data_IF_170491856004
#
_entry.id   IF_170491856004
#
_cell.length_a   1.000
_cell.length_b   1.000
_cell.length_c   1.000
_cell.angle_alpha   90.00
_cell.angle_beta   90.00
_cell.angle_gamma   90.00
#
_symmetry.space_group_name_H-M   'P 1'
#
loop_
_entity.id
_entity.type
_entity.pdbx_description
1 polymer ?
#
# COMPACT_ATOMS: atom_id res chain seq x y z
N UNK A 1 -31.45 -46.33 -6.51
CA UNK A 1 -29.90 -46.08 -6.12
C UNK A 1 -28.96 -46.91 -7.52
N UNK A 2 -28.15 -45.67 -7.52
CA UNK A 2 -27.36 -46.08 -8.78
C UNK A 2 -25.95 -46.72 -8.80
N UNK A 3 -26.53 -48.20 -9.01
CA UNK A 3 -24.64 -48.78 -8.81
C UNK A 3 -23.56 -48.35 -8.81
N UNK A 4 -22.72 -48.04 -8.28
CA UNK A 4 -21.45 -47.03 -7.75
C UNK A 4 -20.29 -47.64 -7.96
N UNK A 5 -19.17 -47.55 -8.89
CA UNK A 5 -18.10 -48.78 -9.14
C UNK A 5 -17.28 -47.78 -8.71
N UNK A 6 -16.20 -48.47 -8.12
CA UNK A 6 -15.34 -47.91 -7.45
C UNK A 6 -13.53 -47.33 -8.18
N UNK A 7 -13.24 -46.52 -8.21
CA UNK A 7 -11.89 -45.87 -8.97
C UNK A 7 -10.96 -46.90 -9.03
N UNK A 8 -10.28 -47.06 -10.40
CA UNK A 8 -9.42 -47.81 -10.85
C UNK A 8 -7.92 -47.39 -10.06
N UNK A 9 -7.73 -45.99 -9.94
CA UNK A 9 -6.85 -45.10 -9.78
C UNK A 9 -6.09 -46.23 -7.53
N UNK A 10 -4.62 -46.65 -8.20
CA UNK A 10 -4.35 -46.93 -6.33
C UNK A 10 -4.12 -45.82 -5.73
N UNK A 11 -4.39 -46.37 -4.64
CA UNK A 11 -5.03 -45.85 -3.16
C UNK A 11 -6.04 -44.65 -3.03
N UNK A 12 -6.59 -44.87 -4.17
CA UNK A 12 -8.38 -43.86 -4.41
C UNK A 12 -9.45 -44.41 -4.31
N UNK A 13 -10.06 -44.03 -2.39
CA UNK A 13 -11.00 -44.48 -2.05
C UNK A 13 -12.55 -44.07 -2.91
N UNK A 14 -12.27 -43.34 -4.00
CA UNK A 14 -13.67 -42.48 -4.51
C UNK A 14 -14.57 -43.40 -5.38
N UNK A 15 -15.94 -43.52 -5.36
CA UNK A 15 -16.82 -44.08 -6.34
C UNK A 15 -17.67 -43.67 -7.24
N UNK A 16 -17.45 -43.90 -8.59
CA UNK A 16 -18.09 -43.06 -9.59
C UNK A 16 -19.20 -43.55 -10.08
N UNK A 17 -19.95 -42.83 -10.98
CA UNK A 17 -20.96 -43.54 -11.75
C UNK A 17 -20.81 -43.96 -13.19
N UNK A 18 -21.40 -45.28 -13.41
CA UNK A 18 -21.03 -46.31 -14.45
C UNK A 18 -20.89 -45.53 -15.74
N UNK A 19 -21.42 -44.52 -15.88
CA UNK A 19 -21.64 -43.07 -17.29
C UNK A 19 -20.43 -42.69 -17.13
N UNK A 20 -19.76 -42.31 -16.15
CA UNK A 20 -18.51 -42.00 -15.49
C UNK A 20 -17.21 -42.99 -15.68
N UNK A 21 -17.37 -44.04 -15.55
CA UNK A 21 -16.33 -45.03 -15.65
C UNK A 21 -16.28 -45.36 -17.12
N UNK A 22 -17.30 -45.50 -17.50
CA UNK A 22 -16.88 -45.78 -19.31
C UNK A 22 -16.62 -44.97 -19.86
N UNK A 23 -16.27 -43.28 -19.29
CA UNK A 23 -16.05 -41.51 -20.51
C UNK A 23 -14.34 -41.59 -19.44
N UNK A 24 -14.20 -42.32 -18.93
CA UNK A 24 -12.66 -42.10 -18.29
C UNK A 24 -12.20 -43.38 -17.73
N UNK A 25 -12.35 -44.86 -18.68
CA UNK A 25 -11.88 -46.03 -18.63
C UNK A 25 -11.67 -46.39 -16.67
N UNK A 26 -12.57 -45.83 -16.05
CA UNK A 26 -13.30 -46.51 -14.94
C UNK A 26 -12.34 -46.06 -13.49
N UNK A 27 -11.79 -44.39 -13.97
CA UNK A 27 -10.94 -43.71 -13.76
C UNK A 27 -11.98 -42.45 -12.92
N UNK A 28 -11.79 -42.20 -11.49
CA UNK A 28 -12.32 -40.35 -11.00
C UNK A 28 -11.54 -39.54 -11.86
N UNK A 29 -12.69 -38.37 -12.09
CA UNK A 29 -12.36 -37.19 -12.61
C UNK A 29 -10.71 -36.60 -11.91
N UNK A 30 -11.24 -36.34 -10.19
CA UNK A 30 -10.21 -36.09 -9.86
C UNK A 30 -8.86 -36.96 -9.93
N UNK A 31 -8.67 -38.20 -10.13
CA UNK A 31 -7.66 -38.93 -10.34
C UNK A 31 -6.65 -38.53 -11.94
N UNK A 32 -8.17 -38.48 -12.68
CA UNK A 32 -7.45 -38.05 -14.28
C UNK A 32 -7.14 -37.00 -14.66
N UNK A 33 -7.62 -35.96 -13.73
CA UNK A 33 -7.06 -34.89 -13.67
C UNK A 33 -5.68 -34.42 -13.38
N UNK A 34 -5.19 -35.50 -12.48
CA UNK A 34 -4.26 -35.46 -11.17
C UNK A 34 -3.14 -36.26 -12.48
N UNK A 35 -3.60 -37.29 -13.37
CA UNK A 35 -2.45 -37.60 -14.32
C UNK A 35 -1.94 -36.67 -15.34
N UNK A 36 -3.32 -36.12 -16.16
CA UNK A 36 -2.78 -34.79 -17.14
C UNK A 36 -2.24 -34.04 -16.51
N UNK A 37 -2.23 -33.42 -15.39
CA UNK A 37 -1.33 -32.15 -14.63
C UNK A 37 -0.12 -32.98 -14.71
N UNK A 38 -0.20 -34.24 -13.73
CA UNK A 38 1.44 -34.71 -14.18
C UNK A 38 2.15 -34.78 -15.11
N UNK A 39 1.26 -35.42 -16.17
CA UNK A 39 1.96 -35.68 -17.69
C UNK A 39 2.07 -34.15 -18.35
N UNK A 40 1.35 -32.87 -18.41
CA UNK A 40 1.57 -31.61 -18.78
C UNK A 40 2.95 -30.82 -18.07
N UNK A 41 3.01 -31.07 -16.92
CA UNK A 41 4.35 -30.87 -15.74
C UNK A 41 5.61 -31.58 -16.16
N UNK A 42 5.41 -32.49 -16.46
CA UNK A 42 6.33 -33.40 -17.35
C UNK A 42 6.79 -32.73 -18.62
N UNK A 43 5.92 -32.37 -19.30
CA UNK A 43 6.31 -31.97 -20.94
C UNK A 43 6.78 -30.52 -20.68
N UNK A 44 6.69 -29.50 -19.47
CA UNK A 44 6.80 -28.35 -19.39
C UNK A 44 8.23 -28.35 -19.35
N UNK A 45 8.41 -29.14 -17.60
CA UNK A 45 10.31 -29.59 -17.43
C UNK A 45 11.17 -30.00 -18.41
N UNK A 46 10.40 -30.97 -19.10
CA UNK A 46 11.42 -31.07 -20.78
C UNK A 46 11.42 -30.35 -21.67
N UNK A 47 10.62 -29.87 -21.92
CA UNK A 47 10.65 -28.34 -23.17
C UNK A 47 10.72 -26.97 -22.75
N UNK A 48 10.94 -26.73 -21.31
CA UNK A 48 11.42 -25.75 -20.80
C UNK A 48 12.18 -24.84 -21.12
N UNK A 49 12.55 -23.71 -22.05
CA UNK A 49 13.84 -22.99 -22.27
C UNK A 49 14.26 -21.34 -21.48
N UNK A 50 15.64 -21.37 -20.81
CA UNK A 50 15.65 -19.95 -20.26
C UNK A 50 16.04 -19.29 -20.86
N UNK A 51 15.27 -18.15 -20.97
CA UNK A 51 15.48 -16.80 -21.48
C UNK A 51 16.20 -15.52 -20.96
N UNK A 52 16.99 -15.01 -20.82
CA UNK A 52 17.72 -13.99 -20.51
C UNK A 52 17.55 -12.79 -21.25
N UNK A 53 16.94 -11.43 -20.92
CA UNK A 53 16.22 -10.59 -21.62
C UNK A 53 16.99 -9.72 -21.25
N UNK A 54 18.19 -9.33 -20.42
CA UNK A 54 18.98 -8.66 -19.97
C UNK A 54 20.22 -9.16 -20.42
N UNK A 55 20.93 -9.97 -21.44
CA UNK A 55 22.42 -10.09 -21.43
C UNK A 55 22.31 -9.36 -22.45
N UNK A 56 23.39 -8.96 -22.00
CA UNK A 56 24.45 -7.42 -22.40
C UNK A 56 24.14 -6.06 -22.06
N UNK A 57 22.78 -6.16 -21.48
CA UNK A 57 22.55 -4.92 -20.72
C UNK A 57 23.20 -4.36 -19.48
N UNK A 58 23.33 -3.22 -19.97
CA UNK A 58 23.97 -2.54 -18.30
C UNK A 58 23.29 -0.74 -18.01
N UNK A 59 22.82 -0.37 -19.16
CA UNK A 59 22.27 1.25 -19.24
C UNK A 59 20.67 0.60 -18.56
N UNK A 60 20.64 1.38 -17.77
CA UNK A 60 19.59 1.01 -16.34
C UNK A 60 18.02 1.66 -17.02
N UNK A 61 18.13 2.65 -18.40
CA UNK A 61 16.61 3.00 -19.04
C UNK A 61 16.00 1.92 -19.91
N UNK A 62 17.25 1.01 -20.63
CA UNK A 62 16.75 -0.06 -21.61
C UNK A 62 16.73 -1.43 -20.46
N UNK A 63 17.00 -1.42 -19.50
CA UNK A 63 16.54 -2.59 -18.82
C UNK A 63 15.22 -2.18 -17.92
N UNK A 64 14.92 -0.67 -17.36
CA UNK A 64 13.63 -0.62 -17.14
C UNK A 64 12.55 -0.76 -18.39
N UNK A 65 13.01 -0.28 -19.52
CA UNK A 65 12.12 -0.35 -20.50
C UNK A 65 11.71 -2.24 -20.54
N UNK A 66 12.75 -2.68 -20.46
CA UNK A 66 12.32 -4.44 -20.54
C UNK A 66 11.27 -5.33 -19.15
N UNK A 67 11.68 -3.89 -18.04
CA UNK A 67 10.97 -5.15 -16.79
C UNK A 67 9.63 -4.18 -17.26
N UNK A 68 9.35 -2.96 -18.19
CA UNK A 68 7.75 -2.41 -18.54
C UNK A 68 7.02 -3.23 -19.54
N UNK A 69 8.09 -3.75 -20.31
CA UNK A 69 7.15 -4.60 -21.25
C UNK A 69 5.89 -5.52 -20.44
N UNK A 70 4.70 -5.96 -20.91
CA UNK A 70 4.02 -6.93 -20.65
C UNK A 70 4.41 -7.87 -21.09
N UNK A 71 4.27 -9.16 -20.27
CA UNK A 71 4.55 -10.46 -20.22
C UNK A 71 3.76 -11.47 -20.56
N UNK A 72 3.28 -12.00 -21.62
CA UNK A 72 2.26 -13.12 -21.84
C UNK A 72 2.49 -14.27 -21.15
N UNK A 73 2.29 -15.03 -19.95
CA UNK A 73 2.26 -16.02 -19.52
C UNK A 73 2.68 -17.39 -20.22
N UNK A 74 3.86 -18.00 -20.76
CA UNK A 74 4.49 -19.25 -21.19
C UNK A 74 4.89 -19.84 -20.20
N UNK A 75 4.55 -21.64 -19.97
CA UNK A 75 4.96 -21.86 -19.08
C UNK A 75 6.13 -22.70 -19.53
N UNK A 76 6.47 -22.93 -20.92
CA UNK A 76 7.96 -23.14 -21.55
C UNK A 76 8.89 -22.27 -21.17
N UNK A 77 8.87 -21.14 -20.84
CA UNK A 77 9.82 -20.11 -20.87
C UNK A 77 9.74 -20.03 -19.46
N UNK A 78 10.79 -19.99 -18.77
CA UNK A 78 11.99 -19.64 -18.03
C UNK A 78 12.49 -18.42 -18.08
N UNK A 79 12.10 -17.15 -17.67
CA UNK A 79 12.79 -16.25 -17.63
C UNK A 79 13.83 -15.86 -16.27
N UNK A 80 15.01 -15.26 -17.03
CA UNK A 80 16.40 -14.87 -15.82
C UNK A 80 16.20 -13.52 -14.99
N UNK A 81 15.66 -13.77 -14.19
CA UNK A 81 15.46 -12.18 -13.05
C UNK A 81 16.69 -11.26 -13.39
N UNK A 82 15.95 -10.10 -13.08
CA UNK A 82 17.26 -9.29 -13.21
C UNK A 82 17.94 -8.85 -11.47
N UNK A 83 19.21 -8.80 -11.27
CA UNK A 83 19.40 -8.73 -9.97
C UNK A 83 18.88 -7.80 -9.02
N UNK A 84 18.53 -6.65 -9.75
CA UNK A 84 17.89 -5.53 -8.70
C UNK A 84 16.41 -5.65 -9.14
N UNK A 85 15.46 -5.26 -8.16
CA UNK A 85 14.31 -4.94 -8.47
C UNK A 85 14.37 -3.40 -8.83
N UNK A 86 12.94 -3.23 -10.20
CA UNK A 86 12.02 -2.13 -10.52
C UNK A 86 12.53 -0.72 -9.78
N UNK A 87 12.19 -0.77 -8.27
CA UNK A 87 12.23 -0.04 -7.39
C UNK A 87 13.76 0.69 -7.30
N UNK A 88 14.94 -0.75 -7.41
CA UNK A 88 15.88 -0.07 -6.52
C UNK A 88 16.53 0.39 -7.84
N UNK A 89 16.02 0.26 -9.13
CA UNK A 89 16.77 0.97 -9.97
C UNK A 89 16.34 2.52 -10.44
N UNK A 90 14.86 2.35 -10.37
CA UNK A 90 14.83 3.71 -10.35
C UNK A 90 15.03 4.90 -9.00
N UNK A 91 15.08 4.47 -7.76
CA UNK A 91 15.82 5.03 -7.00
C UNK A 91 17.30 5.52 -7.09
N UNK A 92 17.72 4.65 -8.00
CA UNK A 92 19.34 4.95 -8.56
C UNK A 92 19.70 5.47 -9.79
N UNK A 93 18.33 5.91 -10.16
CA UNK A 93 18.65 6.76 -11.75
C UNK A 93 19.66 7.98 -11.42
N UNK A 94 19.83 8.56 -12.14
CA UNK A 94 20.30 10.53 -12.40
C UNK A 94 19.16 11.02 -12.86
N UNK A 95 19.49 12.44 -12.45
CA UNK A 95 18.09 13.24 -13.06
C UNK A 95 18.20 13.17 -14.41
N UNK A 96 19.43 12.89 -15.42
CA UNK A 96 19.03 12.96 -16.64
C UNK A 96 18.52 11.79 -17.30
N UNK A 97 18.90 10.44 -16.65
CA UNK A 97 18.09 9.07 -16.75
C UNK A 97 16.48 9.25 -16.69
N UNK A 98 16.46 9.60 -15.51
CA UNK A 98 14.73 9.76 -14.62
C UNK A 98 14.73 10.69 -15.68
N UNK A 99 14.57 12.41 -16.24
CA UNK A 99 14.47 12.59 -17.72
C UNK A 99 14.02 11.88 -18.92
N UNK A 100 14.91 11.15 -19.16
CA UNK A 100 14.54 10.23 -20.65
C UNK A 100 13.70 8.75 -20.37
N UNK A 101 13.34 8.50 -18.53
CA UNK A 101 11.97 7.54 -18.79
C UNK A 101 11.07 8.55 -18.81
N UNK A 102 11.23 9.49 -18.27
CA UNK A 102 9.82 10.32 -18.69
C UNK A 102 9.65 10.56 -20.22
N UNK A 103 11.00 11.15 -20.57
CA UNK A 103 10.48 10.88 -22.74
C UNK A 103 9.99 9.88 -23.21
N UNK A 104 10.38 8.85 -22.29
CA UNK A 104 10.08 7.68 -22.77
C UNK A 104 8.28 7.21 -22.72
N UNK A 105 7.87 7.53 -21.37
CA UNK A 105 6.48 7.84 -20.95
C UNK A 105 5.57 8.48 -21.93
N UNK A 106 6.21 9.86 -22.14
CA UNK A 106 5.06 10.50 -23.20
C UNK A 106 5.35 9.95 -24.34
N UNK A 107 6.48 8.54 -24.80
CA UNK A 107 6.27 8.36 -26.32
C UNK A 107 5.25 7.25 -26.18
N UNK A 108 5.33 6.66 -25.38
CA UNK A 108 4.31 5.38 -24.85
C UNK A 108 2.94 6.08 -25.26
N UNK A 109 2.75 7.09 -24.29
CA UNK A 109 1.56 7.78 -24.48
C UNK A 109 1.16 8.14 -25.93
N UNK A 110 1.64 8.85 -26.73
CA UNK A 110 1.60 8.92 -28.36
C UNK A 110 1.28 7.60 -28.92
N UNK A 111 2.51 6.65 -28.74
CA UNK A 111 1.85 5.34 -29.24
C UNK A 111 0.77 4.46 -28.94
N UNK A 112 -0.32 4.69 -27.60
CA UNK A 112 -1.64 4.69 -26.93
C UNK A 112 -1.07 3.31 -26.31
N UNK A 113 0.51 3.22 -25.61
CA UNK A 113 0.60 2.57 -24.37
C UNK A 113 0.58 2.82 -23.35
N UNK A 114 -0.75 3.35 -23.14
CA UNK A 114 -0.96 3.68 -21.69
C UNK A 114 -0.50 3.68 -20.50
N UNK A 115 -1.15 1.84 -20.58
CA UNK A 115 -0.73 1.05 -19.20
C UNK A 115 0.90 1.35 -18.67
N UNK A 116 1.55 0.71 -20.00
CA UNK A 116 2.93 1.10 -19.30
C UNK A 116 3.70 2.79 -19.13
N UNK A 117 2.70 3.60 -19.86
CA UNK A 117 3.10 4.71 -19.49
C UNK A 117 3.27 5.42 -18.41
N UNK A 118 1.82 4.80 -17.57
CA UNK A 118 1.35 5.39 -16.04
C UNK A 118 2.61 4.83 -15.46
N UNK A 119 2.72 3.38 -15.64
CA UNK A 119 3.33 2.65 -14.54
C UNK A 119 4.74 3.11 -14.56
N UNK A 120 5.38 3.64 -15.31
CA UNK A 120 6.44 4.58 -15.64
C UNK A 120 6.43 5.54 -14.87
N UNK A 121 5.36 6.59 -15.44
CA UNK A 121 5.17 7.95 -14.50
C UNK A 121 4.98 7.75 -13.08
N UNK A 122 4.22 6.77 -12.32
CA UNK A 122 4.02 6.28 -11.13
C UNK A 122 5.50 5.78 -10.42
N UNK A 123 6.15 5.41 -11.10
CA UNK A 123 7.52 5.06 -10.68
C UNK A 123 8.42 6.16 -10.36
N UNK A 124 8.23 7.31 -11.11
CA UNK A 124 8.93 8.43 -10.90
C UNK A 124 8.30 8.91 -9.92
N UNK A 125 6.90 9.32 -9.97
CA UNK A 125 6.50 10.23 -9.12
C UNK A 125 6.61 9.75 -7.52
N UNK A 126 6.57 8.63 -7.85
CA UNK A 126 6.25 7.54 -5.86
C UNK A 126 7.94 7.46 -5.28
N UNK A 127 8.93 6.82 -6.52
CA UNK A 127 10.04 6.59 -5.72
C UNK A 127 10.92 7.31 -5.31
N UNK A 128 10.97 8.53 -6.87
CA UNK A 128 11.92 9.78 -6.46
C UNK A 128 11.09 11.17 -6.37
N UNK A 129 9.76 11.43 -6.23
CA UNK A 129 9.28 12.78 -6.24
C UNK A 129 9.78 13.55 -7.46
N UNK A 130 9.80 13.19 -8.59
CA UNK A 130 10.58 13.89 -9.64
C UNK A 130 9.26 14.23 -10.05
N UNK A 131 9.24 15.60 -10.83
CA UNK A 131 8.43 16.73 -11.09
C UNK A 131 7.73 15.73 -12.87
N UNK A 132 6.81 15.70 -13.84
CA UNK A 132 6.32 15.23 -14.58
C UNK A 132 5.53 16.19 -14.86
N UNK A 133 5.53 17.68 -14.99
CA UNK A 133 4.59 18.22 -15.95
C UNK A 133 4.72 18.18 -17.05
N UNK A 134 5.54 17.88 -18.00
CA UNK A 134 5.70 17.70 -18.94
C UNK A 134 4.46 16.45 -19.78
N UNK A 135 3.98 15.76 -18.75
CA UNK A 135 3.23 14.47 -19.64
C UNK A 135 1.99 14.94 -19.01
N UNK A 136 1.25 15.63 -18.11
CA UNK A 136 0.05 16.20 -17.39
C UNK A 136 -1.11 16.50 -18.90
N UNK A 137 -0.40 17.45 -19.43
CA UNK A 137 -0.99 17.76 -21.23
C UNK A 137 -1.66 16.71 -21.29
N UNK A 138 -0.86 15.36 -22.06
CA UNK A 138 -1.39 14.55 -22.63
C UNK A 138 -2.04 13.11 -21.86
N UNK A 139 -1.94 13.20 -20.49
CA UNK A 139 -2.77 12.70 -19.54
C UNK A 139 -4.21 12.93 -19.67
N UNK A 140 -4.15 14.37 -19.39
CA UNK A 140 -5.77 15.37 -19.53
C UNK A 140 -6.18 15.03 -20.93
N UNK A 141 -5.47 15.10 -22.28
CA UNK A 141 -6.32 14.67 -23.67
C UNK A 141 -6.90 13.54 -23.74
N UNK A 142 -6.22 12.78 -22.80
CA UNK A 142 -6.61 11.38 -23.23
C UNK A 142 -7.48 10.94 -21.86
N UNK A 143 -8.15 11.99 -21.11
CA UNK A 143 -8.97 11.98 -19.77
C UNK A 143 -8.43 10.59 -19.06
N UNK A 144 -6.87 10.66 -18.82
CA UNK A 144 -6.10 9.40 -17.63
C UNK A 144 -6.31 10.21 -16.12
N UNK A 145 -7.21 10.46 -15.44
CA UNK A 145 -7.14 11.01 -14.54
C UNK A 145 -6.89 10.24 -13.19
N UNK A 146 -6.69 8.86 -13.33
CA UNK A 146 -6.54 8.01 -12.10
C UNK A 146 -5.18 7.33 -12.88
N UNK A 147 -4.23 7.11 -12.16
CA UNK A 147 -4.44 7.83 -10.68
C UNK A 147 -3.83 8.84 -10.18
N UNK A 148 -4.78 9.56 -9.58
CA UNK A 148 -4.75 11.14 -8.80
C UNK A 148 -3.08 11.79 -8.71
N UNK A 149 -2.16 11.15 -7.71
CA UNK A 149 -1.22 11.37 -7.48
C UNK A 149 -0.10 11.83 -8.61
N UNK A 150 -0.24 11.48 -10.08
CA UNK A 150 0.34 12.19 -11.05
C UNK A 150 -0.03 13.46 -11.28
N UNK A 151 -0.68 14.06 -10.70
CA UNK A 151 -1.23 15.54 -10.90
C UNK A 151 -0.69 16.18 -9.82
N UNK A 152 -0.09 15.72 -8.50
CA UNK A 152 0.66 16.37 -7.39
C UNK A 152 1.25 16.97 -7.93
N UNK A 153 1.28 19.02 -7.47
CA UNK A 153 2.14 19.52 -7.32
C UNK A 153 1.86 20.03 -8.57
N UNK A 154 0.75 19.95 -9.83
CA UNK A 154 0.70 20.69 -11.49
C UNK A 154 0.55 21.72 -11.20
N UNK A 155 1.49 22.52 -12.34
CA UNK A 155 1.24 23.69 -12.62
C UNK A 155 -0.17 24.68 -12.79
N UNK A 156 0.06 25.91 -11.75
CA UNK A 156 -1.11 26.73 -11.83
C UNK A 156 -1.90 26.55 -13.40
N UNK A 157 -1.56 26.45 -14.29
CA UNK A 157 -2.36 26.66 -15.50
C UNK A 157 -3.14 25.26 -15.48
N UNK A 158 -2.54 24.14 -14.84
CA UNK A 158 -3.14 22.66 -15.13
C UNK A 158 -4.50 22.92 -13.85
N UNK A 159 -4.22 23.51 -12.47
CA UNK A 159 -4.96 23.48 -12.16
C UNK A 159 -6.17 24.42 -12.30
N UNK A 160 -6.08 25.87 -13.06
CA UNK A 160 -7.39 26.39 -13.13
C UNK A 160 -8.02 25.75 -13.75
N UNK A 161 -7.41 24.59 -15.15
CA UNK A 161 -8.42 24.36 -16.11
C UNK A 161 -9.38 23.25 -15.61
N UNK A 162 -8.52 22.63 -14.80
CA UNK A 162 -9.48 21.20 -13.67
C UNK A 162 -10.52 22.28 -12.74
N UNK A 163 -10.11 22.95 -12.25
CA UNK A 163 -11.29 23.83 -11.45
C UNK A 163 -12.33 24.21 -11.99
N UNK A 164 -11.94 24.81 -13.27
CA UNK A 164 -13.05 24.93 -14.27
C UNK A 164 -14.01 23.60 -14.55
N UNK A 165 -12.96 22.85 -14.96
CA UNK A 165 -13.78 21.56 -15.17
C UNK A 165 -14.86 20.42 -14.72
N UNK A 166 -14.18 20.94 -13.34
CA UNK A 166 -14.94 20.04 -12.10
C UNK A 166 -16.37 20.31 -12.22
N UNK A 167 -16.70 21.82 -12.37
CA UNK A 167 -18.17 22.26 -12.27
C UNK A 167 -19.09 21.79 -13.26
N UNK A 168 -18.39 21.01 -14.49
CA UNK A 168 -19.55 20.82 -15.37
C UNK A 168 -19.32 19.45 -15.58
N UNK A 169 -17.77 18.78 -15.54
CA UNK A 169 -17.62 17.54 -15.81
C UNK A 169 -18.21 16.48 -15.07
N UNK A 170 -19.67 15.86 -15.01
CA UNK A 170 -20.47 15.50 -14.13
C UNK A 170 -19.69 13.80 -14.09
N UNK A 171 -19.09 13.57 -15.51
CA UNK A 171 -18.79 11.68 -15.39
C UNK A 171 -17.13 11.87 -14.41
N UNK A 172 -16.06 12.92 -14.51
CA UNK A 172 -14.90 12.74 -14.26
C UNK A 172 -14.98 13.45 -12.67
N UNK A 173 -15.79 13.40 -12.06
CA UNK A 173 -16.16 14.88 -10.89
C UNK A 173 -15.24 14.35 -10.05
N UNK A 174 -15.11 12.99 -9.63
CA UNK A 174 -14.63 12.42 -8.77
C UNK A 174 -13.23 12.46 -8.67
N UNK A 175 -12.78 11.94 -9.90
CA UNK A 175 -11.49 11.87 -10.12
C UNK A 175 -10.70 13.53 -10.21
N UNK A 176 -11.16 14.61 -10.82
CA UNK A 176 -11.17 15.86 -10.71
C UNK A 176 -11.21 16.21 -9.47
N UNK A 177 -11.56 15.85 -8.38
CA UNK A 177 -11.63 16.37 -7.14
C UNK A 177 -10.47 15.74 -6.21
N UNK A 178 -10.25 14.30 -6.65
CA UNK A 178 -9.24 13.89 -6.10
C UNK A 178 -7.71 14.25 -6.62
N UNK A 179 -7.54 15.01 -7.85
CA UNK A 179 -6.15 15.66 -8.59
C UNK A 179 -6.49 16.96 -7.54
N UNK A 180 -7.13 17.68 -7.55
CA UNK A 180 -7.06 18.65 -6.98
C UNK A 180 -7.10 18.81 -5.78
N UNK A 181 -7.36 17.87 -4.81
CA UNK A 181 -6.31 17.71 -3.67
C UNK A 181 -4.98 16.78 -3.60
N UNK A 182 -4.60 16.29 -4.44
CA UNK A 182 -2.86 15.84 -4.84
C UNK A 182 -2.55 17.37 -5.35
N UNK A 183 -3.13 18.38 -5.84
CA UNK A 183 -2.34 19.44 -6.37
C UNK A 183 -2.10 20.27 -5.21
N UNK A 184 -3.09 20.82 -4.33
CA UNK A 184 -3.44 20.98 -2.64
C UNK A 184 -2.69 21.85 -2.09
N UNK A 185 -2.54 23.01 -3.10
CA UNK A 185 -1.98 24.64 -3.45
C UNK A 185 -3.20 25.77 -2.68
N UNK A 186 -2.30 26.64 -2.26
CA UNK A 186 -3.48 27.40 -1.69
C UNK A 186 -4.82 27.76 -2.04
N UNK A 187 -4.94 27.93 -3.62
CA UNK A 187 -5.82 28.05 -4.14
C UNK A 187 -7.04 27.16 -4.42
N UNK A 188 -6.78 25.92 -4.15
CA UNK A 188 -7.30 24.50 -3.86
C UNK A 188 -8.24 24.90 -2.77
N UNK A 189 -7.01 25.14 -1.35
CA UNK A 189 -7.52 24.71 -0.33
C UNK A 189 -8.70 25.94 -0.50
N UNK A 190 -8.55 27.27 -0.80
CA UNK A 190 -9.26 28.47 -0.67
C UNK A 190 -10.68 27.86 -1.24
N UNK A 191 -10.32 27.41 -2.68
CA UNK A 191 -11.57 26.43 -3.71
C UNK A 191 -12.31 25.63 -2.54
N UNK A 192 -11.70 24.83 -1.89
CA UNK A 192 -12.42 23.69 -1.03
C UNK A 192 -13.46 24.26 0.11
N UNK A 193 -13.24 25.54 0.47
CA UNK A 193 -13.52 25.81 1.82
C UNK A 193 -14.97 26.94 1.11
N UNK A 194 -14.50 27.59 0.26
CA UNK A 194 -15.40 28.14 -0.80
C UNK A 194 -16.84 27.02 -1.19
N UNK A 195 -16.17 25.99 -1.28
CA UNK A 195 -17.55 24.87 -1.80
C UNK A 195 -18.04 24.77 -0.63
N UNK A 196 -17.50 24.53 0.53
CA UNK A 196 -17.54 24.16 1.76
C UNK A 196 -18.87 25.25 2.53
N UNK A 197 -18.38 26.51 2.57
CA UNK A 197 -19.13 27.82 2.59
C UNK A 197 -20.32 28.04 1.65
N UNK A 198 -20.50 27.84 0.77
CA UNK A 198 -21.49 27.51 -0.36
C UNK A 198 -21.67 26.59 -1.27
N UNK A 199 -21.68 25.14 -0.73
CA UNK A 199 -22.19 24.34 -1.63
C UNK A 199 -22.89 23.88 -2.78
N UNK A 200 -21.76 24.15 -4.19
CA UNK A 200 -22.23 24.06 -5.15
C UNK A 200 -23.83 23.00 -5.55
N UNK A 201 -24.13 23.51 -6.97
CA UNK A 201 -25.63 22.41 -6.93
C UNK A 201 -24.94 20.99 -7.15
N UNK A 202 -23.75 20.64 -7.53
CA UNK A 202 -23.29 19.20 -7.93
C UNK A 202 -23.01 18.38 -6.27
N UNK A 203 -22.91 19.38 -5.14
CA UNK A 203 -22.09 18.54 -3.99
C UNK A 203 -23.01 17.55 -3.30
N UNK A 204 -24.11 17.90 -3.77
CA UNK A 204 -25.42 16.95 -3.21
C UNK A 204 -25.47 15.39 -4.36
N UNK A 205 -24.78 15.83 -5.23
CA UNK A 205 -24.66 13.91 -5.64
C UNK A 205 -23.27 13.41 -5.63
N UNK A 206 -22.99 13.92 -4.84
CA UNK A 206 -21.04 13.24 -4.33
C UNK A 206 -21.64 12.02 -2.95
N UNK A 207 -21.21 10.97 -3.13
CA UNK A 207 -21.66 10.23 -2.02
C UNK A 207 -20.61 10.18 -0.59
N UNK A 208 -19.81 11.45 -0.58
CA UNK A 208 -18.60 11.96 0.53
C UNK A 208 -18.83 13.26 0.13
N UNK A 209 -18.19 14.40 1.37
CA UNK A 209 -18.41 15.62 1.57
C UNK A 209 -17.41 15.83 0.34
N UNK A 210 -17.15 17.30 -0.37
CA UNK A 210 -16.07 17.43 -1.31
C UNK A 210 -14.58 17.59 -1.01
N UNK A 211 -14.76 17.90 0.80
CA UNK A 211 -13.18 18.10 1.61
C UNK A 211 -13.29 16.76 1.94
N UNK A 212 -13.91 15.48 2.29
CA UNK A 212 -13.07 14.22 2.06
C UNK A 212 -12.65 13.57 1.12
N UNK A 213 -12.48 14.15 -0.16
CA UNK A 213 -11.40 13.92 -1.13
C UNK A 213 -10.29 14.11 -0.82
N UNK A 214 -9.51 15.71 0.13
CA UNK A 214 -8.54 15.84 0.38
C UNK A 214 -7.46 14.76 1.56
N UNK A 215 -8.21 13.78 1.99
CA UNK A 215 -7.85 12.66 2.67
C UNK A 215 -7.06 11.46 2.41
N UNK A 216 -7.13 11.90 0.69
CA UNK A 216 -6.40 10.91 -0.28
C UNK A 216 -4.93 11.57 -0.51
N UNK A 217 -4.96 12.81 -0.70
CA UNK A 217 -3.91 13.31 -0.95
C UNK A 217 -2.62 13.96 0.71
N UNK A 218 -3.45 13.13 1.90
CA UNK A 218 -3.20 13.18 3.20
C UNK A 218 -3.29 14.52 3.57
N UNK A 219 -4.10 15.11 3.57
CA UNK A 219 -4.40 16.57 4.01
C UNK A 219 -5.75 17.10 4.43
N UNK A 220 -6.33 17.50 5.51
CA UNK A 220 -7.58 17.75 5.60
C UNK A 220 -7.81 19.14 5.73
N UNK A 221 -9.25 20.09 5.60
CA UNK A 221 -9.65 21.20 5.42
C UNK A 221 -9.94 21.36 7.09
N UNK A 222 -9.03 21.76 7.65
CA UNK A 222 -9.51 22.59 9.55
C UNK A 222 -10.54 23.12 9.34
N UNK A 223 -11.60 23.27 10.52
CA UNK A 223 -12.55 24.07 10.82
C UNK A 223 -12.43 25.38 10.46
N UNK A 224 -10.97 25.75 10.49
CA UNK A 224 -10.89 27.55 10.22
C UNK A 224 -10.85 27.58 8.99
N UNK A 225 -11.09 26.69 8.12
CA UNK A 225 -10.38 27.04 6.60
C UNK A 225 -8.93 26.49 6.22
N UNK A 226 -8.31 25.78 7.15
CA UNK A 226 -6.72 26.39 6.57
C UNK A 226 -6.50 24.77 6.58
N UNK A 227 -5.33 24.51 5.59
CA UNK A 227 -4.91 22.81 5.60
C UNK A 227 -4.39 22.81 6.31
N UNK A 228 -4.34 20.90 7.20
CA UNK A 228 -3.96 20.55 8.09
C UNK A 228 -3.80 19.37 7.56
N UNK A 229 -1.71 18.96 7.25
CA UNK A 229 -1.56 18.22 7.07
C UNK A 229 -1.44 16.99 7.74
N UNK A 230 -2.05 15.27 7.65
CA UNK A 230 -2.45 14.68 8.64
C UNK A 230 -1.10 13.37 8.06
N UNK A 231 0.12 13.81 7.19
CA UNK A 231 1.39 13.20 6.63
C UNK A 231 2.26 14.23 6.99
N UNK A 232 3.54 13.06 6.83
CA UNK A 232 4.88 13.97 7.16
C UNK A 232 5.65 13.48 5.48
N UNK A 233 6.22 14.91 5.01
CA UNK A 233 7.51 15.04 4.11
C UNK A 233 8.37 13.94 4.17
N UNK A 234 8.88 13.51 5.40
CA UNK A 234 9.87 12.58 5.54
C UNK A 234 9.37 11.21 5.64
N UNK A 235 10.19 10.40 4.63
CA UNK A 235 9.67 9.09 4.79
C UNK A 235 10.50 8.12 5.15
N UNK A 236 10.81 6.64 5.84
CA UNK A 236 11.84 6.30 5.98
C UNK A 236 11.44 5.26 6.45
N UNK A 237 11.85 3.85 5.47
CA UNK A 237 11.90 2.32 5.06
C UNK A 237 12.41 1.67 6.28
N UNK A 238 11.15 0.39 6.27
CA UNK A 238 11.42 -0.82 7.65
C UNK A 238 11.29 -1.89 6.59
N UNK A 239 12.76 -2.60 7.15
CA UNK A 239 13.46 -3.27 6.13
C UNK A 239 13.57 -4.46 7.34
N UNK A 240 13.82 -5.85 6.75
CA UNK A 240 14.39 -6.66 7.64
C UNK A 240 16.19 -6.81 7.82
N UNK A 241 16.19 -7.02 9.15
CA UNK A 241 17.79 -6.27 9.96
C UNK A 241 18.85 -7.03 8.83
N UNK A 242 18.80 -8.37 8.05
CA UNK A 242 19.10 -8.88 6.95
C UNK A 242 19.65 -8.34 5.62
N UNK A 243 18.86 -7.08 4.86
CA UNK A 243 18.86 -6.44 4.15
C UNK A 243 19.75 -5.31 4.11
N UNK A 244 20.34 -5.15 5.33
CA UNK A 244 21.10 -3.97 5.42
C UNK A 244 22.35 -3.89 6.66
N UNK A 245 23.53 -5.02 5.80
CA UNK A 245 24.92 -5.18 6.43
C UNK A 245 25.72 -5.57 5.69
N UNK A 246 26.47 -3.84 5.24
CA UNK A 246 27.30 -3.66 5.29
C UNK A 246 27.51 -2.19 6.04
N UNK A 247 28.26 -2.15 6.73
CA UNK A 247 28.40 -1.08 7.52
C UNK A 247 28.21 -1.10 9.09
N UNK A 248 28.90 -1.38 9.96
CA UNK A 248 29.37 -0.96 11.56
C UNK A 248 28.03 -0.93 12.54
N UNK A 249 28.39 -2.09 13.45
CA UNK A 249 28.50 -1.74 14.98
C UNK A 249 27.33 -1.61 15.75
N UNK A 250 26.12 -1.64 16.65
CA UNK A 250 25.65 -1.28 18.22
C UNK A 250 25.47 -0.14 17.28
N UNK A 251 24.80 0.90 16.66
CA UNK A 251 23.72 1.20 17.07
C UNK A 251 22.62 1.04 17.84
N UNK A 252 22.60 2.11 18.51
CA UNK A 252 20.92 1.92 19.33
C UNK A 252 19.41 2.20 18.40
N UNK A 253 19.00 1.34 17.82
CA UNK A 253 18.12 1.77 16.95
C UNK A 253 16.78 2.51 17.47
N UNK A 254 16.97 4.03 16.78
CA UNK A 254 15.98 4.96 16.62
C UNK A 254 14.41 4.05 17.35
N UNK A 255 13.85 3.20 16.64
CA UNK A 255 12.64 2.44 16.37
C UNK A 255 13.17 0.93 16.84
N UNK A 256 12.48 0.19 17.59
CA UNK A 256 11.94 -1.00 16.99
C UNK A 256 10.73 -1.73 16.80
N UNK A 257 10.24 -2.59 16.53
CA UNK A 257 9.17 -2.66 15.77
C UNK A 257 8.73 -4.61 16.36
N UNK A 258 7.30 -4.62 16.06
CA UNK A 258 6.72 -6.30 16.29
C UNK A 258 7.46 -6.65 17.87
N UNK A 259 7.33 -6.10 18.62
CA UNK A 259 7.51 -6.40 19.91
C UNK A 259 6.35 -6.64 20.80
N UNK A 260 6.12 -8.12 21.51
CA UNK A 260 5.02 -8.49 22.08
C UNK A 260 5.13 -7.56 23.78
N UNK A 261 3.89 -6.43 23.77
CA UNK A 261 3.06 -6.19 24.98
C UNK A 261 3.48 -7.05 26.56
N UNK A 262 3.55 -6.55 27.32
CA UNK A 262 2.79 -6.86 28.76
C UNK A 262 1.50 -7.25 28.97
N UNK A 263 0.78 -6.41 28.20
CA UNK A 263 -0.51 -6.26 28.00
C UNK A 263 -1.42 -6.96 27.21
N UNK A 264 -2.60 -7.69 27.70
CA UNK A 264 -3.99 -8.83 27.25
C UNK A 264 -5.02 -7.84 26.28
N UNK A 265 -5.15 -8.52 24.96
CA UNK A 265 -6.51 -7.52 24.39
C UNK A 265 -7.62 -7.91 25.22
N UNK A 266 -8.02 -6.78 26.02
CA UNK A 266 -9.90 -7.24 26.62
C UNK A 266 -10.57 -8.09 25.59
N UNK A 267 -10.59 -7.92 24.52
CA UNK A 267 -11.50 -8.89 23.77
C UNK A 267 -11.49 -10.52 23.43
N UNK A 268 -10.21 -10.74 22.73
CA UNK A 268 -9.40 -11.93 22.58
C UNK A 268 -8.69 -12.20 23.50
N UNK A 269 -7.89 -11.83 24.72
CA UNK A 269 -6.86 -12.23 25.70
C UNK A 269 -5.63 -12.36 25.46
N UNK A 270 -5.52 -12.20 24.14
CA UNK A 270 -4.22 -12.83 23.44
C UNK A 270 -3.27 -11.58 23.68
N UNK A 271 -1.88 -11.41 23.72
CA UNK A 271 -1.33 -10.44 24.19
C UNK A 271 -1.36 -9.80 22.98
N UNK A 272 -0.92 -8.11 23.29
CA UNK A 272 -1.30 -6.81 22.30
C UNK A 272 0.37 -6.86 21.42
N UNK A 273 0.15 -6.40 20.36
CA UNK A 273 1.62 -6.19 19.63
C UNK A 273 2.33 -4.99 19.80
N UNK A 274 3.26 -4.69 20.04
CA UNK A 274 4.03 -3.07 19.94
C UNK A 274 4.13 -3.03 18.26
N UNK A 275 3.34 -2.52 17.74
CA UNK A 275 3.82 -2.21 16.18
C UNK A 275 5.03 -1.17 16.06
N UNK A 276 5.32 -0.59 16.90
CA UNK A 276 6.33 0.68 17.02
C UNK A 276 6.83 1.60 18.19
N UNK A 277 7.61 0.78 18.36
CA UNK A 277 8.10 2.04 19.77
C UNK A 277 9.77 2.93 19.16
N UNK A 278 9.23 4.09 19.47
CA UNK A 278 10.32 4.84 18.90
C UNK A 278 10.67 5.95 19.45
N UNK A 279 12.16 6.16 19.32
CA UNK A 279 12.34 7.98 19.74
C UNK A 279 11.63 8.82 18.65
N UNK A 280 10.70 9.94 20.22
CA UNK A 280 10.14 11.15 19.35
C UNK A 280 11.23 12.31 18.08
N UNK A 281 12.47 12.02 18.91
CA UNK A 281 13.58 12.54 18.52
C UNK A 281 13.42 12.09 17.01
N UNK A 282 13.30 11.31 16.09
CA UNK A 282 13.58 10.53 14.89
C UNK A 282 12.78 11.65 14.22
N UNK A 283 14.05 11.79 13.09
CA UNK A 283 13.80 12.91 12.13
C UNK A 283 12.13 12.67 11.36
N UNK A 284 11.72 11.47 11.00
CA UNK A 284 10.34 11.28 10.73
C UNK A 284 9.08 11.83 11.53
N UNK A 285 9.07 11.73 13.00
CA UNK A 285 8.18 11.74 13.84
C UNK A 285 8.57 13.50 14.35
N UNK A 286 9.66 14.41 13.83
CA UNK A 286 9.59 15.69 14.32
C UNK A 286 8.75 16.49 13.70
N UNK A 287 7.87 16.64 12.74
CA UNK A 287 6.40 17.03 12.51
C UNK A 287 5.07 17.23 13.44
N UNK A 288 5.54 15.97 14.58
CA UNK A 288 4.16 15.48 15.45
C UNK A 288 4.69 16.51 16.63
N UNK A 289 5.94 17.27 16.62
CA UNK A 289 6.02 17.39 17.37
C UNK A 289 5.13 17.84 19.23
N UNK A 290 5.34 15.94 19.43
CA UNK A 290 5.13 15.35 20.21
C UNK A 290 6.17 15.52 21.70
N UNK A 291 5.96 16.19 22.86
CA UNK A 291 6.48 16.59 24.07
C UNK A 291 7.00 14.99 24.74
N UNK A 292 6.32 14.03 24.62
CA UNK A 292 6.79 12.56 25.04
C UNK A 292 8.32 12.32 24.48
N UNK A 293 9.99 12.05 25.15
CA UNK A 293 10.74 11.19 24.23
C UNK A 293 10.34 9.85 23.93
N UNK A 294 9.38 9.64 24.13
CA UNK A 294 9.24 8.21 23.26
C UNK A 294 7.78 7.79 23.14
N UNK A 295 7.57 7.30 21.72
CA UNK A 295 6.27 6.86 21.03
C UNK A 295 6.29 5.57 20.94
N UNK A 296 5.18 4.67 21.57
CA UNK A 296 4.39 3.47 21.40
C UNK A 296 3.12 3.56 20.79
N UNK A 297 3.04 2.42 19.90
CA UNK A 297 1.92 2.09 19.32
C UNK A 297 1.60 0.55 19.31
N UNK A 298 0.50 0.21 19.76
CA UNK A 298 0.42 -0.97 20.20
C UNK A 298 -0.98 -1.64 19.68
N UNK A 299 -1.02 -2.39 18.97
CA UNK A 299 -2.59 -3.45 18.66
C UNK A 299 -3.02 -4.66 19.28
N UNK A 300 -3.84 -5.10 18.68
CA UNK A 300 -3.93 -6.70 19.04
C UNK A 300 -4.31 -7.12 17.47
N UNK A 301 -3.23 -7.49 16.78
CA UNK A 301 -3.29 -8.31 15.45
C UNK A 301 -4.76 -9.03 14.60
N UNK A 302 -4.94 -9.64 15.59
CA UNK A 302 -6.37 -10.76 15.52
C UNK A 302 -7.45 -9.53 15.94
N UNK A 303 -7.64 -8.28 16.01
CA UNK A 303 -8.43 -7.85 16.49
C UNK A 303 -8.76 -6.75 15.71
N UNK A 304 -7.74 -5.87 15.65
CA UNK A 304 -7.36 -4.78 14.46
C UNK A 304 -7.78 -4.79 13.24
N UNK A 305 -7.40 -6.25 12.98
CA UNK A 305 -8.29 -6.74 11.55
C UNK A 305 -9.38 -6.61 11.12
N UNK A 306 -10.80 -5.86 12.26
CA UNK A 306 -11.87 -5.98 12.27
C UNK A 306 -12.46 -4.73 12.82
N UNK A 307 -11.70 -3.54 13.46
CA UNK A 307 -11.78 -2.79 14.33
C UNK A 307 -10.68 -1.51 14.09
N UNK A 308 -11.06 -0.18 14.27
CA UNK A 308 -9.79 0.58 14.88
C UNK A 308 -9.29 0.72 16.14
N UNK A 309 -7.95 0.22 16.64
CA UNK A 309 -8.14 0.46 17.98
C UNK A 309 -7.12 1.20 18.62
N UNK A 310 -7.93 1.95 19.50
CA UNK A 310 -7.37 2.87 19.92
C UNK A 310 -6.49 2.72 21.61
N UNK A 311 -5.50 3.26 22.08
CA UNK A 311 -4.62 3.13 23.11
C UNK A 311 -4.39 4.69 23.42
N UNK A 312 -4.80 4.94 24.91
CA UNK A 312 -4.36 5.88 25.57
C UNK A 312 -2.97 5.83 25.98
N UNK A 313 -1.86 6.60 25.79
CA UNK A 313 -0.78 7.03 26.45
C UNK A 313 -0.54 7.38 27.50
N UNK A 314 0.09 6.90 28.75
CA UNK A 314 0.38 7.14 29.80
C UNK A 314 1.83 8.69 29.95
N UNK A 315 1.82 8.80 31.17
CA UNK A 315 3.21 9.71 31.15
C UNK A 315 4.59 9.15 30.67
N UNK A 316 4.67 7.92 30.44
CA UNK A 316 5.77 7.81 29.69
C UNK A 316 5.61 6.98 28.18
N UNK A 317 4.63 7.39 27.71
CA UNK A 317 4.19 6.94 26.40
C UNK A 317 3.93 5.59 25.93
N UNK A 318 3.85 4.54 27.37
CA UNK A 318 3.49 3.50 27.18
C UNK A 318 2.02 3.18 27.15
N UNK A 319 1.39 2.39 25.88
CA UNK A 319 0.15 2.21 25.29
C UNK A 319 -0.84 1.14 26.76
N UNK A 320 -1.92 2.22 26.59
CA UNK A 320 -2.89 1.50 27.89
C UNK A 320 -4.62 1.49 26.51
N UNK A 321 -4.45 0.13 26.85
CA UNK A 321 -6.00 0.15 26.18
C UNK A 321 -7.71 0.91 26.38
N UNK A 322 -7.79 1.52 25.40
CA UNK A 322 -8.86 3.07 25.89
C UNK A 322 -9.95 2.06 25.84
N UNK A 323 -10.92 2.66 26.81
CA UNK A 323 -12.32 3.06 26.53
C UNK A 323 -13.14 3.24 25.80
N UNK A 324 -12.51 3.97 24.49
CA UNK A 324 -13.09 3.94 23.07
C UNK A 324 -13.29 2.64 22.34
N UNK A 325 -12.61 2.36 23.01
CA UNK A 325 -12.82 0.71 21.62
C UNK A 325 -13.99 -0.09 22.22
N UNK A 326 -14.91 -0.08 21.37
CA UNK A 326 -15.80 -0.70 21.31
C UNK A 326 -15.34 -2.02 20.39
N UNK A 327 -16.17 -3.43 21.09
CA UNK A 327 -16.23 -4.75 20.21
C UNK A 327 -17.09 -4.90 19.73
N UNK A 328 -16.60 -5.29 18.31
CA UNK A 328 -17.78 -5.53 17.33
C UNK A 328 -18.56 -6.64 17.39
N UNK A 329 -19.79 -6.76 17.45
CA UNK A 329 -20.84 -7.89 16.90
C UNK A 329 -20.13 -8.72 16.12
N UNK A 330 -19.19 -8.75 14.78
CA UNK A 330 -18.98 -9.40 14.08
C UNK A 330 -17.69 -9.86 14.52
N UNK A 331 -16.91 -9.90 15.64
CA UNK A 331 -15.72 -9.98 15.82
C UNK A 331 -15.75 -12.12 15.88
N UNK A 332 -15.37 -12.83 15.58
CA UNK A 332 -14.98 -14.19 15.80
C UNK A 332 -14.55 -14.25 17.42
N UNK A 333 -15.03 -15.90 17.69
CA UNK A 333 -14.24 -16.16 18.51
C UNK A 333 -13.55 -17.41 18.70
N UNK A 334 -12.25 -16.38 18.88
CA UNK A 334 -10.59 -17.10 18.54
C UNK A 334 -10.77 -18.24 19.28
N UNK A 335 -10.84 -19.52 19.23
CA UNK A 335 -10.40 -20.62 19.77
C UNK A 335 -8.58 -20.16 20.10
N UNK A 336 -8.07 -20.87 21.16
CA UNK A 336 -6.54 -20.52 21.45
C UNK A 336 -5.87 -21.16 20.63
N UNK A 337 -6.38 -22.25 19.46
CA UNK A 337 -5.42 -23.24 18.90
C UNK A 337 -5.37 -22.43 17.52
N UNK A 338 -5.75 -20.83 17.09
CA UNK A 338 -4.91 -20.12 15.94
C UNK A 338 -3.78 -19.58 16.52
N UNK A 339 -2.88 -20.65 15.68
CA UNK A 339 -1.14 -19.79 15.75
C UNK A 339 -1.16 -18.57 15.44
N UNK A 340 -0.69 -17.74 16.17
CA UNK A 340 -0.19 -16.38 15.76
C UNK A 340 0.87 -16.69 15.19
N UNK A 341 0.71 -15.76 14.01
CA UNK A 341 2.85 -16.00 13.54
C UNK A 341 3.51 -15.70 14.34
N UNK A 342 4.83 -16.18 14.65
CA UNK A 342 5.72 -15.47 15.56
C UNK A 342 6.20 -14.84 15.32
N UNK A 343 6.01 -13.24 15.26
CA UNK A 343 6.03 -11.97 15.23
C UNK A 343 7.31 -11.86 15.86
N UNK A 344 7.95 -12.16 17.15
CA UNK A 344 9.14 -12.38 18.29
C UNK A 344 9.94 -12.76 16.84
N UNK A 345 9.76 -13.36 15.89
CA UNK A 345 11.11 -13.53 15.37
C UNK A 345 11.59 -12.79 14.26
N UNK A 346 10.96 -11.85 13.61
CA UNK A 346 10.92 -10.70 12.63
C UNK A 346 12.31 -9.82 13.52
N UNK A 347 12.84 -9.33 12.94
CA UNK A 347 13.91 -8.36 13.17
C UNK A 347 13.67 -7.39 12.04
N UNK A 348 13.27 -5.95 12.56
CA UNK A 348 13.30 -4.89 11.43
C UNK A 348 13.95 -4.16 12.12
N UNK A 349 14.77 -3.26 10.90
CA UNK A 349 14.89 -2.32 11.08
C UNK A 349 14.79 -0.60 10.32
N UNK A 350 14.92 0.05 10.66
CA UNK A 350 15.05 1.47 10.05
C UNK A 350 15.75 2.11 9.13
N UNK A 351 15.39 2.21 7.87
CA UNK A 351 17.07 3.21 6.69
C UNK A 351 17.28 3.78 7.40
N UNK A 352 18.50 4.40 7.41
CA UNK A 352 19.54 5.52 7.84
C UNK A 352 18.96 6.74 7.22
N UNK A 353 18.84 6.73 5.46
CA UNK A 353 18.87 7.95 4.56
C UNK A 353 17.07 7.86 4.41
N UNK A 354 16.44 8.93 4.48
CA UNK A 354 14.55 9.23 4.26
C UNK A 354 14.52 8.70 2.42
N UNK A 355 13.55 8.48 2.18
CA UNK A 355 13.58 8.29 0.46
C UNK A 355 12.07 9.31 0.38
N UNK A 356 11.45 8.99 -0.85
CA UNK A 356 10.22 9.76 -1.18
C UNK A 356 9.37 9.76 -0.27
N UNK A 357 8.54 10.77 0.16
CA UNK A 357 7.40 10.49 0.56
C UNK A 357 6.81 9.98 0.69
N UNK A 358 6.31 9.71 -1.37
CA UNK A 358 4.99 9.03 -1.87
C UNK A 358 5.45 7.92 -2.36
N UNK A 359 6.27 7.39 -1.25
CA UNK A 359 6.99 6.45 -1.96
C UNK A 359 6.33 5.02 -2.08
N UNK A 360 5.50 4.51 -1.11
CA UNK A 360 4.35 3.74 -0.70
C UNK A 360 3.19 4.14 -0.92
N UNK A 361 2.68 5.48 -1.52
CA UNK A 361 1.21 5.72 -2.23
C UNK A 361 0.37 5.21 -3.35
N UNK A 362 1.30 4.02 -3.99
CA UNK A 362 0.41 3.57 -5.18
C UNK A 362 0.79 1.92 -4.48
N UNK A 363 -0.57 1.43 -4.05
CA UNK A 363 -0.02 0.11 -3.39
C UNK A 363 0.08 -0.69 -4.52
N UNK A 364 -0.59 -0.30 -6.36
CA UNK A 364 -0.52 -1.17 -7.16
C UNK A 364 1.35 -1.14 -8.26
N UNK A 365 2.32 -0.71 -7.57
CA UNK A 365 3.69 -1.12 -7.36
C UNK A 365 3.76 -1.60 -6.64
N UNK A 366 5.16 -2.04 -7.26
CA UNK A 366 5.78 -3.42 -6.52
C UNK A 366 6.41 -3.41 -5.14
N UNK A 367 6.73 -2.35 -4.78
CA UNK A 367 7.73 -2.09 -3.59
C UNK A 367 7.27 -2.50 -2.27
N UNK A 368 8.47 -2.33 -1.20
CA UNK A 368 7.67 -2.90 -0.20
C UNK A 368 7.13 -1.58 0.58
N UNK A 369 6.19 -1.37 1.30
CA UNK A 369 5.26 -0.52 1.50
C UNK A 369 5.44 -0.34 2.93
N UNK A 370 6.18 -1.24 4.32
CA UNK A 370 6.63 -0.83 5.77
C UNK A 370 7.22 0.53 5.36
N UNK A 371 6.74 1.43 6.38
CA UNK A 371 7.77 2.50 6.63
C UNK A 371 7.41 3.81 7.39
N UNK A 372 7.83 4.35 8.24
CA UNK A 372 7.61 5.75 9.10
C UNK A 372 7.84 6.60 8.35
N UNK A 373 6.64 7.73 8.43
CA UNK A 373 6.22 8.94 7.79
C UNK A 373 5.79 9.11 6.79
N UNK A 374 5.74 9.60 5.28
CA UNK A 374 5.11 9.55 4.04
C UNK A 374 4.05 9.61 3.79
N UNK A 375 3.45 9.22 2.79
CA UNK A 375 2.32 9.15 2.69
C UNK A 375 2.17 7.49 3.04
N UNK A 376 0.39 7.14 3.64
CA UNK A 376 -0.30 6.08 3.67
C UNK A 376 0.06 4.79 2.44
N UNK A 377 0.13 4.17 1.97
CA UNK A 377 -0.45 3.34 1.34
C UNK A 377 -1.60 2.51 1.18
N UNK A 378 -2.53 3.31 0.90
CA UNK A 378 -4.03 3.15 0.86
C UNK A 378 -4.45 2.05 0.02
N UNK A 379 -4.85 0.65 0.44
CA UNK A 379 -5.72 -0.18 -0.29
C UNK A 379 -7.15 0.27 -0.74
N UNK A 380 -7.70 0.12 0.28
CA UNK A 380 -9.13 0.70 -0.08
C UNK A 380 -9.17 2.07 0.23
N UNK A 381 -10.12 2.96 0.50
CA UNK A 381 -10.19 4.39 0.84
C UNK A 381 -9.64 5.26 1.54
N UNK A 382 -8.94 6.01 1.63
CA UNK A 382 -8.09 6.70 2.44
C UNK A 382 -8.83 7.11 4.23
N UNK A 383 -8.50 6.01 5.03
CA UNK A 383 -8.90 6.18 6.36
C UNK A 383 -8.34 7.10 7.52
N UNK A 384 -8.66 8.28 8.10
CA UNK A 384 -7.52 8.92 9.06
C UNK A 384 -8.96 8.57 10.19
N UNK A 385 -8.93 7.99 11.36
CA UNK A 385 -9.65 7.65 12.40
C UNK A 385 -9.83 9.02 13.24
N UNK A 386 -11.25 9.26 13.60
CA UNK A 386 -11.16 10.47 14.65
C UNK A 386 -10.74 10.07 15.86
N UNK A 387 -10.11 11.11 16.54
CA UNK A 387 -9.76 10.89 17.68
C UNK A 387 -11.04 11.35 18.63
N UNK A 388 -11.37 10.38 19.71
CA UNK A 388 -12.93 9.91 20.25
C UNK A 388 -12.83 11.17 21.19
N UNK A 389 -11.81 11.94 22.07
CA UNK A 389 -11.51 12.97 22.63
C UNK A 389 -11.80 13.85 21.98
N UNK A 390 -11.49 14.71 21.03
CA UNK A 390 -11.23 15.95 20.22
C UNK A 390 -12.17 15.52 19.30
N UNK A 391 -12.16 14.52 18.44
CA UNK A 391 -13.05 14.78 17.57
C UNK A 391 -12.84 15.18 15.64
N UNK A 392 -10.95 15.70 15.74
CA UNK A 392 -10.06 15.85 15.00
C UNK A 392 -9.61 14.59 14.64
N UNK A 393 -9.13 14.58 13.47
CA UNK A 393 -8.49 13.40 12.55
C UNK A 393 -7.46 13.43 13.17
N UNK A 394 -6.58 11.66 13.25
CA UNK A 394 -5.27 11.75 13.77
C UNK A 394 -4.16 11.54 12.72
N UNK A 395 -3.16 12.37 12.84
CA UNK A 395 -2.00 11.89 11.93
C UNK A 395 -1.18 10.75 11.81
N UNK A 396 -1.08 10.20 10.85
CA UNK A 396 -0.44 9.04 10.52
C UNK A 396 0.95 9.23 10.36
N UNK A 397 1.55 8.01 11.60
CA UNK A 397 3.59 7.83 11.90
C UNK A 397 3.54 7.37 10.74
N UNK A 398 2.93 6.05 10.48
CA UNK A 398 3.78 4.82 9.59
C UNK A 398 3.14 3.68 9.38
N UNK A 399 3.41 2.80 9.03
CA UNK A 399 2.83 1.51 8.43
C UNK A 399 3.90 0.05 8.46
N UNK A 400 3.00 -0.99 8.84
CA UNK A 400 3.76 -2.09 8.45
C UNK A 400 2.80 -3.02 7.57
N UNK A 401 3.18 -2.69 6.63
CA UNK A 401 3.00 -4.13 5.78
C UNK A 401 3.19 -5.59 6.18
N UNK A 402 2.19 -6.58 6.02
CA UNK A 402 3.20 -7.84 6.57
C UNK A 402 3.25 -8.92 5.22
N UNK A 403 3.23 -8.66 4.16
CA UNK A 403 3.51 -9.01 3.16
C UNK A 403 4.89 -9.02 2.87
N UNK A 404 5.82 -8.03 3.14
CA UNK A 404 6.58 -7.44 3.53
C UNK A 404 7.60 -8.32 4.00
N UNK A 405 7.57 -9.04 5.58
CA UNK A 405 7.98 -9.61 6.07
C UNK A 405 7.48 -11.55 6.03
N UNK A 406 6.26 -11.42 5.48
CA UNK A 406 5.97 -13.11 5.11
C UNK A 406 5.00 -13.48 4.04
N UNK A 407 5.36 -14.32 3.29
CA UNK A 407 4.84 -14.21 1.61
C UNK A 407 3.33 -15.04 2.06
N UNK A 408 2.55 -15.25 2.69
CA UNK A 408 1.22 -15.96 3.20
C UNK A 408 0.58 -15.13 4.21
N UNK A 409 1.37 -13.82 4.10
CA UNK A 409 0.54 -13.16 5.11
C UNK A 409 0.07 -11.37 4.54
N UNK A 410 -1.19 -10.75 4.42
CA UNK A 410 -1.61 -10.15 3.99
C UNK A 410 -1.82 -9.06 4.75
N UNK A 411 -2.19 -7.55 4.16
CA UNK A 411 -2.58 -6.33 4.81
C UNK A 411 -1.57 -5.34 5.41
N UNK A 412 -2.17 -4.63 5.66
CA UNK A 412 -1.14 -3.00 6.15
C UNK A 412 -2.28 -2.94 7.54
N UNK A 413 -1.51 -2.70 8.36
CA UNK A 413 -1.49 -1.91 9.75
C UNK A 413 -0.62 -0.19 9.68
N UNK A 414 -1.78 0.56 9.91
CA UNK A 414 -1.84 1.81 9.75
C UNK A 414 -1.59 2.34 11.30
N UNK A 415 -0.49 3.39 11.49
CA UNK A 415 -0.18 3.54 12.61
C UNK A 415 -0.76 5.21 12.80
N UNK A 416 -1.51 5.20 13.77
CA UNK A 416 -1.89 7.02 13.78
C UNK A 416 -1.83 7.79 15.38
N UNK A 417 -1.47 9.16 15.72
CA UNK A 417 -1.49 9.97 16.73
C UNK A 417 -2.57 11.31 16.89
N UNK A 418 -2.99 11.29 18.27
CA UNK A 418 -3.85 12.36 18.45
C UNK A 418 -2.67 13.29 19.37
N UNK A 419 -2.27 13.98 18.75
CA UNK A 419 -0.93 14.97 19.66
C UNK A 419 -1.57 15.92 21.02
N UNK A 420 -3.23 15.84 20.67
CA UNK A 420 -3.75 16.90 21.43
C UNK A 420 -4.10 16.31 22.99
N UNK A 421 -4.69 14.88 22.58
CA UNK A 421 -5.10 14.11 23.79
C UNK A 421 -4.01 13.12 24.12
N UNK A 422 -2.54 12.66 23.30
CA UNK A 422 -2.08 11.91 23.70
C UNK A 422 -2.23 10.16 23.60
N UNK A 423 -3.05 10.14 22.43
CA UNK A 423 -3.69 8.84 21.91
C UNK A 423 -3.34 8.41 20.97
N UNK A 424 -3.19 7.31 20.47
CA UNK A 424 -2.60 6.42 19.51
C UNK A 424 -4.09 5.71 18.74
N UNK A 425 -3.96 5.11 17.32
CA UNK A 425 -4.75 4.26 16.74
C UNK A 425 -3.91 3.56 15.84
N UNK A 426 -4.71 2.61 15.55
CA UNK A 426 -4.57 1.82 14.53
C UNK A 426 -5.74 1.07 13.64
N UNK A 427 -5.25 1.17 12.39
CA UNK A 427 -6.03 0.98 11.37
C UNK A 427 -5.75 -0.61 10.27
N UNK A 428 -6.25 -1.32 9.98
CA UNK A 428 -5.80 -2.18 8.84
C UNK A 428 -6.63 -2.40 7.57
N UNK A 429 -5.75 -2.40 6.93
CA UNK A 429 -6.91 -2.55 5.62
C UNK A 429 -5.82 -3.90 4.60
N UNK A 430 -6.83 -4.32 3.48
CA UNK A 430 -6.31 -6.07 3.02
C UNK A 430 -7.24 -5.61 1.69
N UNK A 431 -6.25 -6.23 0.61
CA UNK A 431 -7.00 -6.11 -0.55
C UNK A 431 -7.62 -7.50 -0.88
#
# INVERSE_FOLDING_TARGET
MAERIPCKTEGCSSTILPTTAAKTGGICMPCQQEQVRQEQQAYIEQHRRTVNLYEGLTDPIEILKVMHVPRNYDPLIQYVDYPHSKEQIYVSLTAAEAGQMLKYAVELLDAGNEDEAEQILLSLVCYRNDDISEALPKLIERNMYYPSILFKDALPEIRERLLQQVEWDDDNRNHLLLILSWIGDTEVVRQFEQWRLHPPKWAGQLFVNHDVYSLEAGWELASNGEKRDLISERCFAIRLTGEQQVGSGTETSAAHFLKTSNSNCPWCKRKLTILMDADTTHPSLAYLGVLMERLQVATCEHCGGFNTIYMELDQQGEPVWSLFNQKPDYLPNWDDKDSSVAVEEIKLTVSSEPHSPYYAASWTLTQQDSQIGGHPSWVQDADYPHCPCCAQRMRFIGQLDWADFDQYSEGIFYMFICTEETMTATLYQQS
#
